data_IF_350962764197
#
_entry.id   IF_350962764197
#
_cell.length_a   1.000
_cell.length_b   1.000
_cell.length_c   1.000
_cell.angle_alpha   90.00
_cell.angle_beta   90.00
_cell.angle_gamma   90.00
#
_symmetry.space_group_name_H-M   'P 1'
#
loop_
_entity.id
_entity.type
_entity.pdbx_description
1 polymer ?
#
# COMPACT_ATOMS: atom_id res chain seq x y z
N UNK A 1 -11.25 -5.10 6.76
CA UNK A 1 -9.99 -5.45 5.91
C UNK A 1 -10.49 -5.28 4.11
N UNK A 2 -11.89 -4.21 3.57
CA UNK A 2 -11.93 -4.54 2.50
C UNK A 2 -11.30 -4.23 1.18
N UNK A 3 -9.78 -3.23 1.76
CA UNK A 3 -9.55 -2.50 0.45
C UNK A 3 -7.51 -2.96 0.38
N UNK A 4 -6.89 -3.55 1.50
CA UNK A 4 -5.47 -3.96 1.25
C UNK A 4 -4.66 -2.53 1.33
N UNK A 5 -5.57 -1.34 1.45
CA UNK A 5 -4.59 -0.48 1.14
C UNK A 5 -3.56 0.11 2.44
N UNK A 6 -2.01 0.28 1.59
CA UNK A 6 -1.00 1.09 2.64
C UNK A 6 -1.68 2.49 3.05
N UNK A 7 -1.88 2.92 4.23
CA UNK A 7 -2.88 4.18 4.37
C UNK A 7 -1.18 4.91 4.90
N UNK A 8 -0.26 4.54 5.97
CA UNK A 8 0.90 5.15 6.64
C UNK A 8 1.72 4.55 6.86
N UNK A 9 3.00 5.42 6.64
CA UNK A 9 3.99 3.91 7.50
C UNK A 9 5.39 5.83 8.40
N UNK A 10 5.96 5.08 9.26
CA UNK A 10 6.48 5.75 10.29
C UNK A 10 8.23 5.39 10.38
N UNK A 11 9.30 6.32 10.34
CA UNK A 11 10.39 5.89 11.07
C UNK A 11 10.75 6.24 12.38
N UNK A 12 10.99 5.11 13.64
CA UNK A 12 11.08 5.64 14.69
C UNK A 12 11.14 4.90 15.85
N UNK A 13 10.29 5.01 16.79
CA UNK A 13 9.93 4.14 18.14
C UNK A 13 8.82 3.17 17.57
N UNK A 14 8.96 2.12 17.95
CA UNK A 14 7.83 1.50 17.95
C UNK A 14 6.69 2.60 18.69
N UNK A 15 4.99 1.64 18.91
CA UNK A 15 3.75 2.59 18.54
C UNK A 15 3.47 2.95 20.15
N UNK A 16 3.07 3.99 20.34
CA UNK A 16 2.77 4.10 21.85
C UNK A 16 1.42 3.77 22.30
N UNK A 17 1.20 2.46 22.71
CA UNK A 17 0.22 2.01 22.63
C UNK A 17 -0.61 2.42 24.42
N UNK A 18 -0.04 3.47 24.98
CA UNK A 18 -0.92 4.07 26.36
C UNK A 18 -1.98 4.28 26.21
N UNK A 19 -2.59 5.64 25.16
CA UNK A 19 -3.64 5.75 25.17
C UNK A 19 -5.02 4.70 24.69
N UNK A 20 -4.30 3.35 24.19
CA UNK A 20 -5.41 2.42 24.12
C UNK A 20 -5.79 1.85 25.58
N UNK A 21 -5.41 2.11 27.20
CA UNK A 21 -5.97 1.53 27.91
C UNK A 21 -5.57 1.94 29.37
N UNK A 22 -4.88 3.67 29.27
CA UNK A 22 -4.83 4.58 30.07
C UNK A 22 -6.02 4.87 30.29
N UNK A 23 -7.15 4.97 31.73
CA UNK A 23 -8.33 5.69 31.91
C UNK A 23 -9.18 4.87 30.92
N UNK A 24 -8.89 3.60 30.48
CA UNK A 24 -9.78 2.96 29.87
C UNK A 24 -9.57 3.23 28.08
N UNK A 25 -8.76 4.04 27.64
CA UNK A 25 -8.32 4.62 26.11
C UNK A 25 -9.32 5.00 25.51
N UNK A 26 -8.80 5.44 24.67
CA UNK A 26 -9.96 5.62 23.02
C UNK A 26 -9.56 4.84 22.33
N UNK A 27 -9.09 3.60 22.46
CA UNK A 27 -8.95 2.36 21.38
C UNK A 27 -7.95 3.11 20.01
N UNK A 28 -7.27 3.95 20.54
CA UNK A 28 -6.06 4.74 19.45
C UNK A 28 -4.85 4.81 20.03
N UNK A 29 -3.93 4.39 18.95
CA UNK A 29 -2.38 3.96 19.07
C UNK A 29 -1.72 5.23 18.23
N UNK A 30 -0.22 5.51 18.85
CA UNK A 30 0.58 6.51 18.32
C UNK A 30 1.58 6.27 17.69
N UNK A 31 1.96 6.32 16.75
CA UNK A 31 3.19 5.97 15.92
C UNK A 31 4.17 7.35 16.52
N UNK A 32 5.25 6.71 17.28
CA UNK A 32 6.60 7.64 17.65
C UNK A 32 7.25 7.61 16.55
N UNK A 33 7.50 8.66 15.95
CA UNK A 33 8.42 9.13 14.76
C UNK A 33 7.65 9.85 14.13
N UNK A 34 8.75 10.05 12.75
CA UNK A 34 8.40 10.76 11.54
C UNK A 34 7.09 10.35 10.55
N UNK A 35 6.01 10.44 10.57
CA UNK A 35 4.10 10.12 10.25
C UNK A 35 4.46 10.53 8.05
N UNK A 36 4.85 9.13 7.35
CA UNK A 36 4.29 9.90 6.28
C UNK A 36 3.45 9.26 5.55
N UNK A 37 2.06 9.76 5.10
CA UNK A 37 0.67 9.22 4.97
C UNK A 37 0.80 9.14 3.52
N UNK A 38 0.38 7.90 2.92
CA UNK A 38 0.36 7.22 1.59
C UNK A 38 -0.84 7.18 1.03
N UNK A 39 -1.81 7.15 1.72
CA UNK A 39 -3.34 7.76 1.54
C UNK A 39 -4.57 7.83 2.69
N UNK A 40 -5.34 8.69 2.13
CA UNK A 40 -6.46 9.70 3.10
C UNK A 40 -7.36 7.95 3.58
N UNK A 41 -7.58 7.98 4.89
CA UNK A 41 -8.42 7.32 5.23
C UNK A 41 -9.94 7.78 5.35
N UNK A 42 -10.07 9.14 4.73
CA UNK A 42 -11.45 9.93 4.81
C UNK A 42 -12.13 9.78 3.52
N UNK A 43 -11.01 9.79 2.36
CA UNK A 43 -11.43 9.23 1.07
C UNK A 43 -12.47 8.40 1.14
N UNK A 44 -13.72 8.34 0.52
CA UNK A 44 -14.70 7.34 0.56
C UNK A 44 -13.84 6.54 -0.11
N UNK A 45 -13.40 5.02 0.57
CA UNK A 45 -13.11 3.74 -0.35
C UNK A 45 -14.10 3.45 -1.85
N UNK A 46 -13.27 3.46 -2.48
CA UNK A 46 -13.41 2.24 -3.38
C UNK A 46 -11.81 1.88 -4.02
N UNK A 47 -11.51 0.62 -3.25
CA UNK A 47 -11.42 -0.28 -4.63
C UNK A 47 -12.75 -0.93 -5.50
N UNK A 48 -13.10 -0.17 -6.03
CA UNK A 48 -14.49 -0.20 -6.75
C UNK A 48 -14.02 -1.42 -8.02
N UNK A 49 -13.49 -2.42 -7.30
CA UNK A 49 -13.03 -4.00 -8.02
C UNK A 49 -14.34 -4.71 -7.70
N UNK A 50 -14.88 -5.60 -8.69
CA UNK A 50 -15.83 -6.80 -8.18
C UNK A 50 -15.61 -7.82 -7.50
N UNK A 51 -14.53 -7.84 -6.99
CA UNK A 51 -13.72 -8.60 -6.18
C UNK A 51 -14.35 -8.56 -4.59
N UNK A 52 -15.00 -8.77 -4.23
CA UNK A 52 -15.04 -8.49 -2.37
C UNK A 52 -13.78 -9.33 -2.29
N UNK A 53 -13.00 -9.59 -0.92
CA UNK A 53 -11.53 -9.82 -0.67
C UNK A 53 -12.39 -10.79 0.70
N UNK A 54 -12.06 -11.35 1.01
CA UNK A 54 -12.03 -12.07 2.11
C UNK A 54 -10.89 -12.05 2.54
N UNK A 55 -10.20 -12.01 3.89
CA UNK A 55 -9.12 -11.74 4.54
C UNK A 55 -9.16 -13.46 4.88
N UNK A 56 -7.77 -13.95 4.87
CA UNK A 56 -7.56 -15.32 5.72
C UNK A 56 -6.53 -15.13 6.20
N UNK A 57 -5.95 -14.26 6.75
CA UNK A 57 -4.66 -14.43 7.75
C UNK A 57 -3.82 -13.26 7.13
N UNK A 58 -2.67 -13.58 8.05
CA UNK A 58 -1.33 -13.00 7.75
C UNK A 58 -0.13 -13.80 7.96
N UNK A 59 0.90 -14.13 7.79
CA UNK A 59 2.36 -14.54 8.30
C UNK A 59 3.47 -13.40 7.80
N UNK A 60 3.94 -13.68 9.00
CA UNK A 60 5.40 -13.03 9.15
C UNK A 60 6.55 -14.22 8.63
N UNK A 61 7.08 -13.42 7.10
CA UNK A 61 7.92 -14.64 6.54
C UNK A 61 9.39 -14.08 7.16
N UNK A 62 9.19 -13.07 7.74
CA UNK A 62 11.16 -12.91 8.42
C UNK A 62 11.34 -11.34 8.74
N UNK A 63 11.94 -10.81 8.72
CA UNK A 63 12.58 -8.87 9.47
C UNK A 63 11.65 -8.50 8.50
N UNK A 64 11.52 -7.64 8.49
CA UNK A 64 10.54 -6.83 7.92
C UNK A 64 9.34 -6.88 7.03
N UNK A 65 9.02 -8.34 7.00
CA UNK A 65 7.97 -9.11 5.46
C UNK A 65 6.88 -9.57 6.28
N UNK A 66 5.73 -9.10 6.17
CA UNK A 66 4.62 -9.24 6.43
C UNK A 66 3.63 -9.59 4.62
N UNK A 67 3.25 -11.09 4.66
CA UNK A 67 2.39 -11.64 3.76
C UNK A 67 0.63 -11.83 4.50
N UNK A 68 -0.05 -11.20 3.65
CA UNK A 68 -1.34 -11.18 3.86
C UNK A 68 -1.74 -11.96 2.61
N UNK A 69 -3.16 -13.13 2.89
CA UNK A 69 -3.45 -13.93 2.36
C UNK A 69 -5.19 -13.45 2.32
N UNK A 70 -5.85 -14.00 1.09
CA UNK A 70 -7.24 -13.32 0.62
C UNK A 70 -7.51 -13.89 0.00
N UNK A 71 -8.58 -14.63 -0.29
CA UNK A 71 -9.74 -14.87 -1.70
C UNK A 71 -10.46 -14.01 -1.79
N UNK A 72 -10.63 -13.87 -3.67
CA UNK A 72 -11.94 -13.51 -4.59
C UNK A 72 -12.81 -14.11 -4.64
N UNK A 73 -13.81 -13.68 -5.73
CA UNK A 73 -14.74 -14.69 -6.06
C UNK A 73 -14.18 -15.73 -7.21
N UNK A 74 -12.83 -15.13 -7.30
CA UNK A 74 -12.21 -15.71 -8.71
C UNK A 74 -10.92 -16.60 -8.51
N UNK A 75 -10.88 -16.58 -7.30
CA UNK A 75 -9.39 -17.11 -6.86
C UNK A 75 -8.49 -16.82 -5.69
N UNK A 76 -7.09 -16.80 -5.06
CA UNK A 76 -6.53 -16.09 -4.16
C UNK A 76 -5.94 -14.40 -4.31
N UNK A 77 -5.46 -14.15 -3.65
CA UNK A 77 -5.08 -12.91 -3.62
C UNK A 77 -3.79 -13.08 -2.35
N UNK A 78 -2.73 -12.87 -2.46
CA UNK A 78 -1.84 -12.62 -1.53
C UNK A 78 -0.87 -10.91 -1.73
N UNK A 79 -0.91 -10.27 -0.88
CA UNK A 79 -0.28 -9.09 -0.40
C UNK A 79 1.21 -9.17 0.72
N UNK A 80 2.33 -8.86 0.00
CA UNK A 80 3.06 -9.29 0.67
C UNK A 80 4.14 -7.62 0.64
N UNK A 81 4.27 -7.36 2.07
CA UNK A 81 4.97 -6.01 2.17
C UNK A 81 6.25 -6.24 3.01
N UNK A 82 7.12 -5.86 2.47
CA UNK A 82 8.62 -5.89 2.95
C UNK A 82 9.14 -4.61 2.67
N UNK A 83 10.03 -4.44 3.96
CA UNK A 83 10.92 -2.60 4.30
C UNK A 83 12.24 -3.30 3.76
N UNK A 84 12.27 -1.84 3.32
CA UNK A 84 14.02 -2.51 2.68
C UNK A 84 15.01 -2.05 3.56
N UNK A 85 16.21 -2.59 3.43
CA UNK A 85 17.13 -2.68 4.56
C UNK A 85 18.18 -1.31 5.13
N UNK A 86 17.92 -0.42 4.50
CA UNK A 86 18.27 0.64 4.56
C UNK A 86 17.46 1.52 5.21
N UNK A 87 15.67 1.44 5.76
CA UNK A 87 14.60 1.73 5.61
C UNK A 87 14.08 3.11 5.08
N UNK A 88 14.28 3.07 3.79
CA UNK A 88 14.31 4.01 2.91
C UNK A 88 13.21 4.00 2.21
N UNK A 89 12.54 3.07 2.36
CA UNK A 89 11.24 2.46 1.59
C UNK A 89 10.82 1.54 1.60
N UNK A 90 9.52 1.01 1.47
CA UNK A 90 8.75 -0.59 1.32
C UNK A 90 8.87 -1.23 0.04
N UNK A 91 8.95 -2.42 -0.45
CA UNK A 91 8.21 -3.32 -1.88
C UNK A 91 6.94 -3.93 -1.14
N UNK A 92 6.12 -3.03 -2.34
CA UNK A 92 4.94 -4.26 -1.70
C UNK A 92 5.00 -5.07 -3.04
N UNK A 93 4.42 -6.08 -3.11
CA UNK A 93 4.28 -7.22 -4.11
C UNK A 93 2.77 -8.04 -3.76
N UNK A 94 2.10 -7.72 -5.05
CA UNK A 94 0.34 -8.09 -5.26
C UNK A 94 0.16 -9.15 -5.83
N UNK A 95 -0.09 -10.53 -6.08
CA UNK A 95 -0.63 -11.59 -6.65
C UNK A 95 -1.52 -12.38 -6.81
N UNK A 96 -2.74 -12.24 -7.86
CA UNK A 96 -3.97 -12.44 -8.04
C UNK A 96 -3.55 -13.94 -8.48
N UNK A 97 -4.84 -15.01 -8.55
CA UNK A 97 -5.36 -15.93 -9.36
C UNK A 97 -7.14 -15.49 -10.18
N UNK A 98 -7.26 -15.74 -11.15
CA UNK A 98 -8.28 -15.13 -11.93
C UNK A 98 -8.50 -13.64 -11.93
N UNK A 99 -9.77 -13.07 -12.01
CA UNK A 99 -10.34 -12.13 -12.47
C UNK A 99 -10.13 -11.25 -13.34
N UNK A 100 -10.83 -10.12 -13.63
CA UNK A 100 -10.63 -8.89 -14.47
C UNK A 100 -9.72 -8.14 -14.53
N UNK A 101 -9.06 -7.32 -14.90
CA UNK A 101 -7.81 -6.27 -14.49
C UNK A 101 -8.14 -5.31 -13.82
N UNK A 102 -7.63 -5.10 -12.38
CA UNK A 102 -8.04 -3.82 -12.33
C UNK A 102 -7.12 -3.16 -11.39
N UNK A 103 -7.67 -1.36 -11.11
CA UNK A 103 -6.63 -0.46 -10.61
C UNK A 103 -5.61 -0.63 -9.58
N UNK A 104 -4.52 -0.52 -9.01
CA UNK A 104 -4.82 -0.16 -7.44
C UNK A 104 -3.83 0.70 -7.18
N UNK A 105 -4.71 1.55 -6.58
CA UNK A 105 -4.54 2.94 -5.54
C UNK A 105 -2.94 2.57 -4.76
N UNK A 106 -2.10 3.18 -4.80
CA UNK A 106 -0.70 3.15 -4.28
C UNK A 106 -0.52 4.11 -3.59
N UNK A 107 -0.57 5.58 -3.73
CA UNK A 107 0.12 6.62 -3.42
C UNK A 107 -1.70 7.95 -3.98
N UNK A 108 -1.78 9.23 -3.00
CA UNK A 108 -2.37 9.99 -3.43
C UNK A 108 -1.56 11.08 -3.89
N UNK A 109 -1.65 11.59 -4.90
CA UNK A 109 -1.05 12.53 -5.89
C UNK A 109 -1.88 13.27 -6.88
N UNK A 110 -1.45 14.67 -7.05
CA UNK A 110 -2.08 15.10 -8.48
C UNK A 110 -0.83 15.23 -9.87
N UNK A 111 0.01 15.11 -9.57
CA UNK A 111 1.23 15.08 -10.31
C UNK A 111 2.21 13.72 -10.43
N UNK A 112 2.70 13.12 -11.63
CA UNK A 112 2.95 11.84 -11.92
C UNK A 112 4.48 12.66 -12.26
N UNK A 113 5.47 12.89 -12.07
CA UNK A 113 6.82 13.32 -12.89
C UNK A 113 7.88 12.11 -13.44
N UNK A 114 7.90 11.79 -14.21
CA UNK A 114 8.72 10.30 -14.75
C UNK A 114 9.90 11.14 -14.89
N UNK A 115 11.25 10.06 -14.00
CA UNK A 115 12.19 10.85 -13.75
C UNK A 115 13.31 9.89 -14.69
N UNK A 116 12.74 8.74 -14.95
CA UNK A 116 14.02 7.46 -15.49
C UNK A 116 12.66 6.43 -15.91
N UNK A 117 13.37 5.35 -16.68
CA UNK A 117 12.30 4.30 -17.10
C UNK A 117 11.90 3.58 -15.58
N UNK A 118 10.82 2.87 -15.32
CA UNK A 118 10.30 2.56 -14.28
C UNK A 118 10.07 3.29 -12.78
N UNK A 119 10.52 4.57 -12.99
CA UNK A 119 10.72 5.18 -11.99
C UNK A 119 10.26 7.11 -11.64
N UNK A 120 9.39 7.28 -10.95
CA UNK A 120 8.47 7.92 -10.78
C UNK A 120 8.52 9.17 -9.74
N UNK A 121 8.75 10.75 -9.52
CA UNK A 121 8.27 11.54 -8.77
C UNK A 121 6.91 11.46 -8.29
N UNK A 122 6.08 11.31 -7.20
CA UNK A 122 4.71 12.04 -7.04
C UNK A 122 5.41 13.27 -6.25
N UNK A 123 4.97 14.73 -6.73
CA UNK A 123 5.34 15.67 -5.96
C UNK A 123 4.53 16.02 -4.62
N UNK A 124 3.49 15.59 -5.00
CA UNK A 124 1.99 16.19 -3.42
C UNK A 124 2.43 14.97 -2.54
N UNK A 125 3.03 14.02 -2.60
CA UNK A 125 3.58 12.93 -1.70
C UNK A 125 4.79 13.45 -0.99
N UNK A 126 5.72 13.71 -1.92
CA UNK A 126 6.98 14.14 -1.66
C UNK A 126 7.65 12.47 -2.13
N UNK A 127 7.15 11.61 -2.56
CA UNK A 127 7.83 10.66 -2.59
C UNK A 127 7.99 9.80 -4.07
N UNK A 128 8.92 9.06 -4.02
CA UNK A 128 9.64 7.93 -5.25
C UNK A 128 8.56 6.92 -5.31
N UNK A 129 8.17 6.86 -6.69
CA UNK A 129 7.24 5.13 -6.99
C UNK A 129 8.37 4.46 -8.14
N UNK A 130 8.68 3.63 -7.64
CA UNK A 130 9.53 2.77 -8.81
C UNK A 130 8.57 1.42 -8.95
N UNK A 131 8.49 0.87 -10.13
CA UNK A 131 7.55 0.13 -10.77
C UNK A 131 8.48 -1.18 -11.19
N UNK A 132 7.81 -2.19 -10.40
CA UNK A 132 9.24 -3.52 -10.79
C UNK A 132 9.02 -4.14 -12.24
N UNK A 133 8.44 -3.91 -12.64
CA UNK A 133 7.51 -4.31 -14.40
C UNK A 133 7.58 -2.74 -15.11
N UNK A 134 8.51 -2.91 -15.89
CA UNK A 134 8.67 -1.51 -16.54
C UNK A 134 7.65 -1.18 -17.70
N UNK A 135 6.89 -2.27 -18.45
CA UNK A 135 5.80 -2.20 -18.81
C UNK A 135 4.10 -1.38 -18.22
N UNK A 136 4.46 -1.23 -16.78
CA UNK A 136 3.23 -1.24 -16.32
C UNK A 136 3.95 0.55 -15.72
N UNK A 137 2.70 1.39 -16.65
CA UNK A 137 2.79 2.52 -16.38
C UNK A 137 1.89 3.54 -15.00
N UNK A 138 1.79 4.09 -13.95
CA UNK A 138 1.31 5.29 -13.18
C UNK A 138 0.13 6.12 -13.68
N UNK A 139 -0.84 6.22 -13.64
CA UNK A 139 -1.84 7.12 -13.69
C UNK A 139 -2.23 7.62 -12.68
N UNK A 140 -2.92 8.48 -13.22
CA UNK A 140 -3.97 9.34 -12.13
C UNK A 140 -5.44 9.37 -12.59
N UNK A 141 -5.95 8.82 -11.03
CA UNK A 141 -7.53 8.13 -11.74
C UNK A 141 -8.65 9.53 -10.80
N UNK A 142 -9.47 9.50 -11.43
CA UNK A 142 -10.71 10.86 -10.86
C UNK A 142 -10.62 11.03 -9.44
N UNK A 143 -10.14 10.19 -8.47
CA UNK A 143 -10.14 11.04 -7.62
C UNK A 143 -8.89 11.30 -6.74
N UNK A 144 -7.82 11.82 -8.05
CA UNK A 144 -6.27 12.23 -7.50
C UNK A 144 -5.64 11.12 -6.65
N UNK A 145 -5.76 9.76 -7.33
CA UNK A 145 -4.71 8.93 -6.24
C UNK A 145 -3.80 8.50 -7.94
N UNK A 146 -2.56 7.96 -7.51
CA UNK A 146 -1.87 7.18 -8.54
C UNK A 146 -2.36 6.03 -8.75
N UNK A 147 -2.55 5.33 -9.60
CA UNK A 147 -2.96 4.13 -9.94
C UNK A 147 -2.09 3.37 -10.46
N UNK A 148 -1.96 1.77 -9.87
CA UNK A 148 -1.44 1.23 -11.11
C UNK A 148 -2.17 -0.48 -11.77
N UNK A 149 -2.35 -0.44 -12.79
CA UNK A 149 -2.68 -1.66 -13.57
C UNK A 149 -2.46 -2.91 -13.11
N UNK A 150 -3.04 -3.52 -12.31
CA UNK A 150 -3.19 -4.76 -11.75
C UNK A 150 -4.14 -6.50 -12.33
N UNK A 151 -3.09 -7.09 -13.17
CA UNK A 151 -4.02 -8.45 -13.51
C UNK A 151 -3.55 -9.80 -12.88
N UNK A 152 -2.40 -10.09 -12.64
CA UNK A 152 -1.51 -11.10 -11.78
C UNK A 152 -0.81 -10.71 -10.86
N UNK A 153 -0.11 -10.01 -11.57
CA UNK A 153 1.00 -9.84 -10.36
C UNK A 153 1.24 -8.41 -10.75
N UNK A 154 1.74 -7.76 -9.54
CA UNK A 154 2.30 -6.18 -9.65
C UNK A 154 2.93 -5.93 -8.29
N UNK A 155 4.58 -5.49 -8.70
CA UNK A 155 5.75 -5.00 -7.86
C UNK A 155 5.66 -3.78 -7.73
N UNK A 156 5.78 -3.04 -6.77
CA UNK A 156 6.80 -2.13 -6.28
C UNK A 156 7.07 -1.02 -5.14
N UNK A 157 7.54 -0.21 -5.71
CA UNK A 157 8.83 0.15 -4.45
C UNK A 157 8.22 1.36 -3.80
N UNK A 158 7.39 1.80 -2.98
CA UNK A 158 8.07 3.31 -2.43
C UNK A 158 9.24 3.93 -1.55
N UNK A 159 9.66 4.77 -2.14
CA UNK A 159 11.10 5.66 -1.36
C UNK A 159 10.87 6.77 -0.55
N UNK A 160 11.04 6.66 0.44
CA UNK A 160 10.37 8.21 1.91
C UNK A 160 11.48 8.18 2.66
#
# INVERSE_FOLDING_TARGET
MSTGRLIRVWRGLFLDATPMWNNRGNGVSRPLGNLTYLNSSSKSDPITGPDSFTPKGYQIIGDGQVRFLATTATGELTDQVQLLADGKGLTRTLKRTGGTPIEIPVLEGKSIKQIRENFYWIEDAGLYLQVGDKSVKPTLNSQGQVVLPFSSELAYTLLF
#
